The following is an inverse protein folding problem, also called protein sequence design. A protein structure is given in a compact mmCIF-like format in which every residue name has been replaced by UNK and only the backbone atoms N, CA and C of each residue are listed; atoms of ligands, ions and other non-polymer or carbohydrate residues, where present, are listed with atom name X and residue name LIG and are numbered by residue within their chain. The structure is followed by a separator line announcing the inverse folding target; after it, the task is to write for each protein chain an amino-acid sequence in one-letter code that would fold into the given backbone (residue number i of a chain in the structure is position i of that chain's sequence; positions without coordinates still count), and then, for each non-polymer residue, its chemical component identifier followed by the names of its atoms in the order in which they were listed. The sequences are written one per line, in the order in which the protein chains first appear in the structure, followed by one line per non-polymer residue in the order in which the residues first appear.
data_IF_003437421891
#
_entry.id   IF_003437421891
#
_cell.length_a   1.000
_cell.length_b   1.000
_cell.length_c   1.000
_cell.angle_alpha   90.00
_cell.angle_beta   90.00
_cell.angle_gamma   90.00
#
_symmetry.space_group_name_H-M   'P 1'
#
loop_
_entity.id
_entity.type
_entity.pdbx_description
1 polymer ?
#
# COMPACT_ATOMS: atom_id res chain seq x y z
N UNK A 1 -2.90 -4.78 0.63
CA UNK A 1 -2.69 -4.08 2.05
C UNK A 1 -3.85 -3.35 2.63
N UNK A 2 -4.57 -2.45 2.21
CA UNK A 2 -5.67 -2.18 2.80
C UNK A 2 -6.91 -2.83 4.26
N UNK A 3 -6.96 -4.24 3.95
CA UNK A 3 -7.75 -4.69 4.53
C UNK A 3 -7.01 -5.35 5.79
N UNK A 4 -5.66 -5.89 5.49
CA UNK A 4 -4.90 -6.29 6.77
C UNK A 4 -4.48 -4.89 7.94
N UNK A 5 -3.95 -3.81 6.85
CA UNK A 5 -3.81 -2.90 7.65
C UNK A 5 -5.26 -2.33 8.99
N UNK A 6 -6.10 -2.85 8.31
CA UNK A 6 -7.07 -2.48 8.96
C UNK A 6 -7.53 -3.49 10.27
N UNK A 7 -7.03 -4.76 9.63
CA UNK A 7 -7.40 -5.98 10.36
C UNK A 7 -6.44 -5.76 11.63
N UNK A 8 -5.19 -5.78 11.67
CA UNK A 8 -4.40 -6.00 12.59
C UNK A 8 -3.52 -4.68 13.06
N UNK A 9 -4.24 -3.46 12.40
CA UNK A 9 -2.97 -2.21 13.11
C UNK A 9 -3.89 -1.42 13.53
N UNK A 10 -5.55 -1.28 13.05
CA UNK A 10 -6.62 -0.42 13.45
C UNK A 10 -6.14 1.01 12.78
N UNK A 11 -5.23 0.59 11.80
CA UNK A 11 -4.87 1.93 10.55
C UNK A 11 -6.03 2.15 9.84
N UNK A 12 -6.88 3.26 9.43
CA UNK A 12 -7.96 3.57 8.74
C UNK A 12 -7.38 3.51 7.40
N UNK A 13 -6.95 2.16 6.29
CA UNK A 13 -6.15 2.09 5.26
C UNK A 13 -7.43 2.15 3.85
N UNK A 14 -7.16 2.92 2.95
CA UNK A 14 -8.08 2.71 1.95
C UNK A 14 -7.08 2.46 0.21
N UNK A 15 -7.83 1.59 -0.21
CA UNK A 15 -7.12 1.41 -1.47
C UNK A 15 -7.85 2.02 -2.98
N UNK A 16 -7.46 2.61 -3.24
CA UNK A 16 -7.55 3.42 -4.80
C UNK A 16 -6.69 2.87 -6.17
N UNK A 17 -7.45 2.47 -7.05
CA UNK A 17 -7.33 2.59 -8.66
C UNK A 17 -6.07 3.78 -8.72
N UNK A 18 -5.01 4.25 -9.22
CA UNK A 18 -4.21 4.96 -9.36
C UNK A 18 -4.67 6.79 -9.77
N UNK A 19 -5.82 6.10 -11.17
CA UNK A 19 -6.42 6.98 -11.69
C UNK A 19 -7.13 7.82 -11.12
N UNK A 20 -8.31 7.02 -10.21
CA UNK A 20 -9.40 8.00 -9.20
C UNK A 20 -9.10 8.62 -8.22
N UNK A 21 -8.05 9.03 -7.83
CA UNK A 21 -7.85 9.99 -6.75
C UNK A 21 -8.20 11.44 -7.21
N UNK A 22 -8.26 11.56 -8.76
CA UNK A 22 -8.85 13.04 -9.23
C UNK A 22 -10.21 13.02 -9.37
N UNK A 23 -10.83 12.17 -8.63
CA UNK A 23 -12.37 12.00 -8.39
C UNK A 23 -13.19 12.14 -7.16
N UNK A 24 -11.93 12.78 -6.41
CA UNK A 24 -12.75 13.36 -5.20
C UNK A 24 -11.87 13.10 -3.62
N UNK A 25 -11.20 11.66 -3.74
CA UNK A 25 -10.06 10.97 -2.80
C UNK A 25 -9.15 12.02 -2.31
N UNK A 26 -8.31 12.29 -3.37
CA UNK A 26 -7.13 13.32 -3.14
C UNK A 26 -8.01 14.32 -2.30
N UNK A 27 -8.79 14.40 -1.81
CA UNK A 27 -9.47 15.66 -0.81
C UNK A 27 -9.05 14.99 0.26
N UNK A 28 -9.19 13.90 0.44
CA UNK A 28 -8.44 13.40 2.10
C UNK A 28 -7.24 13.34 2.05
N UNK A 29 -6.15 14.30 1.70
CA UNK A 29 -4.89 14.07 1.51
C UNK A 29 -4.73 15.15 2.36
N UNK A 30 -3.96 14.60 3.87
CA UNK A 30 -3.37 16.18 4.62
C UNK A 30 -1.80 16.01 5.01
N UNK A 31 -0.92 16.81 5.49
CA UNK A 31 0.32 17.40 5.63
C UNK A 31 0.96 15.23 6.59
N UNK A 32 1.90 15.02 5.94
CA UNK A 32 2.41 13.72 6.65
C UNK A 32 1.28 12.05 6.07
N UNK A 33 0.22 12.29 5.42
CA UNK A 33 -0.42 11.32 4.80
C UNK A 33 0.25 10.47 4.25
N UNK A 34 0.21 9.24 4.31
CA UNK A 34 1.06 8.34 4.72
C UNK A 34 0.54 7.43 3.12
N UNK A 35 1.26 7.97 1.85
CA UNK A 35 0.18 6.88 0.26
C UNK A 35 1.30 5.86 0.13
N UNK A 36 1.15 4.41 0.12
CA UNK A 36 1.69 3.56 -0.78
C UNK A 36 1.43 3.22 -2.14
N UNK A 37 2.74 3.55 -3.27
CA UNK A 37 2.41 3.22 -4.12
C UNK A 37 2.70 2.50 -5.03
N UNK A 38 2.45 1.51 -5.98
CA UNK A 38 2.66 -0.29 -6.32
C UNK A 38 2.79 0.74 -8.16
N UNK A 39 4.79 0.46 -8.31
CA UNK A 39 5.09 0.85 -9.57
C UNK A 39 5.68 -0.24 -10.15
N UNK A 40 4.95 -1.28 -10.20
CA UNK A 40 5.71 -2.57 -10.04
C UNK A 40 5.19 -3.34 -11.95
N UNK A 41 4.57 -2.75 -12.72
CA UNK A 41 3.95 -3.14 -14.08
C UNK A 41 4.77 -1.99 -14.61
N UNK A 42 5.41 -2.30 -15.65
CA UNK A 42 5.86 -1.77 -17.04
C UNK A 42 5.23 -0.45 -17.51
N UNK A 43 3.36 -0.80 -18.45
CA UNK A 43 2.73 -0.55 -18.99
C UNK A 43 2.06 0.80 -17.79
N UNK A 44 2.01 0.82 -16.90
CA UNK A 44 1.64 2.19 -15.84
C UNK A 44 2.66 2.45 -14.48
N UNK A 45 3.63 1.90 -15.09
CA UNK A 45 4.78 2.50 -13.69
C UNK A 45 4.34 4.26 -13.65
N UNK A 46 4.68 4.64 -15.24
CA UNK A 46 4.66 6.36 -15.20
C UNK A 46 3.38 6.73 -14.16
N UNK A 47 2.21 5.92 -14.65
CA UNK A 47 1.13 6.60 -14.57
C UNK A 47 0.69 6.63 -13.01
N UNK A 48 1.19 5.65 -12.63
CA UNK A 48 1.16 5.34 -11.06
C UNK A 48 2.22 6.59 -9.92
N UNK A 49 3.16 6.94 -10.92
CA UNK A 49 3.94 7.78 -10.18
C UNK A 49 3.92 9.35 -10.98
N UNK A 50 3.11 9.38 -11.26
CA UNK A 50 2.23 10.52 -11.83
C UNK A 50 1.24 10.95 -10.62
N UNK A 51 0.66 10.04 -10.27
CA UNK A 51 -0.67 10.53 -9.21
C UNK A 51 -0.10 10.25 -7.68
N UNK A 52 1.54 9.34 -7.42
CA UNK A 52 1.86 9.85 -5.94
C UNK A 52 2.56 10.97 -6.23
N UNK A 53 2.88 11.57 -7.49
CA UNK A 53 3.72 13.01 -7.40
C UNK A 53 2.78 13.93 -7.27
N UNK A 54 1.29 13.75 -7.67
CA UNK A 54 -0.03 14.65 -7.36
C UNK A 54 -0.47 14.87 -5.31
N UNK A 55 -0.41 13.85 -5.32
CA UNK A 55 -0.21 13.46 -3.68
C UNK A 55 0.77 13.80 -2.96
N UNK A 56 1.88 13.63 -2.67
CA UNK A 56 2.90 14.38 -2.50
C UNK A 56 2.67 16.15 -2.77
N UNK A 57 2.91 16.92 -3.43
CA UNK A 57 2.27 17.73 -3.58
C UNK A 57 1.02 18.60 -2.88
N UNK A 58 0.29 17.51 -2.45
CA UNK A 58 -0.08 18.27 -1.31
C UNK A 58 -0.19 18.10 -0.04
N UNK A 59 1.19 17.24 0.41
CA UNK A 59 1.78 17.18 1.70
C UNK A 59 1.59 15.94 1.98
N UNK A 60 0.86 14.80 1.19
CA UNK A 60 1.42 13.09 1.28
C UNK A 60 3.26 12.56 1.40
N UNK A 61 2.81 11.40 1.64
CA UNK A 61 4.30 11.12 2.39
C UNK A 61 4.28 9.39 1.61
N UNK A 62 5.20 9.86 0.52
CA UNK A 62 5.32 8.72 -0.39
C UNK A 62 6.18 7.27 -0.24
N UNK A 63 5.68 6.48 -0.44
CA UNK A 63 5.96 4.84 -0.22
C UNK A 63 6.44 3.99 -1.35
N UNK A 64 6.87 4.49 -2.23
CA UNK A 64 7.13 3.73 -3.38
C UNK A 64 7.51 1.69 -3.40
N UNK A 65 6.91 1.47 -4.11
CA UNK A 65 7.15 0.01 -4.38
C UNK A 65 7.20 -0.65 -5.57
N UNK A 66 8.57 -0.48 -6.02
CA UNK A 66 8.46 -1.17 -7.34
C UNK A 66 9.41 -2.04 -8.17
N UNK A 67 9.59 -2.73 -9.20
CA UNK A 67 10.44 -3.98 -9.72
C UNK A 67 11.57 -3.35 -9.66
N UNK A 68 12.43 -4.81 -9.83
CA UNK A 68 13.92 -4.30 -10.19
C UNK A 68 13.39 -4.57 -12.01
N UNK A 69 14.25 -3.27 -12.67
CA UNK A 69 14.35 -2.83 -13.96
C UNK A 69 13.43 -1.91 -13.99
N UNK A 70 12.03 -1.53 -13.17
CA UNK A 70 11.38 -0.25 -13.04
C UNK A 70 11.65 1.00 -11.97
N UNK A 71 12.75 0.73 -11.37
CA UNK A 71 12.81 1.54 -10.09
C UNK A 71 13.00 2.93 -10.60
N UNK A 72 12.83 4.24 -9.77
CA UNK A 72 14.01 5.31 -9.78
C UNK A 72 14.46 5.58 -8.39
N UNK A 73 15.79 6.60 -8.44
CA UNK A 73 15.95 7.41 -7.78
C UNK A 73 14.71 7.80 -6.51
N UNK A 74 14.93 7.04 -5.55
CA UNK A 74 14.09 8.06 -4.71
C UNK A 74 13.10 6.96 -4.11
N UNK A 75 12.61 5.40 -4.47
CA UNK A 75 11.99 4.18 -4.52
C UNK A 75 12.19 3.88 -2.93
N UNK A 76 11.24 3.60 -2.21
CA UNK A 76 11.30 3.07 -0.67
C UNK A 76 11.55 1.63 -0.84
N UNK A 77 11.21 0.64 -1.86
CA UNK A 77 11.65 -0.55 -2.09
C UNK A 77 11.65 -1.37 -3.21
N UNK A 78 12.18 -1.94 -3.79
CA UNK A 78 12.25 -2.47 -4.52
C UNK A 78 12.35 -4.09 -4.40
N UNK A 79 10.84 -5.26 -5.50
CA UNK A 79 11.32 -6.28 -5.52
C UNK A 79 11.97 -6.64 -6.78
N UNK A 80 12.17 -8.22 -6.25
CA UNK A 80 13.07 -8.90 -7.44
C UNK A 80 12.59 -9.13 -8.58
N UNK A 81 13.23 -9.08 -9.79
CA UNK A 81 12.25 -9.23 -11.18
C UNK A 81 11.23 -10.19 -10.96
N UNK A 82 10.64 -10.35 -11.10
CA UNK A 82 9.56 -11.59 -11.89
C UNK A 82 8.47 -11.15 -12.76
N UNK A 83 8.17 -12.16 -13.43
CA UNK A 83 7.21 -12.24 -14.38
C UNK A 83 6.34 -11.34 -14.11
N UNK A 84 5.10 -10.82 -15.05
CA UNK A 84 4.14 -9.43 -15.02
C UNK A 84 3.07 -10.16 -13.62
N UNK A 85 2.78 -11.56 -14.35
CA UNK A 85 1.61 -12.55 -14.08
C UNK A 85 1.77 -12.64 -12.89
N UNK A 86 3.28 -12.63 -12.21
CA UNK A 86 3.32 -13.28 -10.40
C UNK A 86 3.71 -11.85 -9.80
N UNK A 87 3.89 -10.79 -10.77
CA UNK A 87 4.27 -9.63 -9.45
C UNK A 87 3.12 -9.14 -8.48
N UNK A 88 1.85 -9.42 -8.92
CA UNK A 88 0.97 -9.14 -7.60
C UNK A 88 0.92 -9.92 -6.36
N UNK A 89 1.61 -11.34 -6.31
CA UNK A 89 1.96 -12.11 -5.60
C UNK A 89 3.14 -11.65 -4.57
N UNK A 90 4.08 -11.40 -5.62
CA UNK A 90 5.25 -10.64 -4.73
C UNK A 90 5.50 -9.58 -3.83
N UNK A 91 4.65 -8.60 -4.37
CA UNK A 91 3.63 -7.67 -3.83
C UNK A 91 2.96 -7.53 -2.85
N UNK A 92 2.64 -8.36 -2.99
CA UNK A 92 1.56 -8.67 -1.39
C UNK A 92 1.96 -9.23 -0.46
N UNK A 93 3.61 -10.22 -0.56
CA UNK A 93 3.98 -10.03 0.91
C UNK A 93 4.32 -9.07 1.19
N UNK A 94 5.48 -8.10 0.18
CA UNK A 94 5.74 -6.26 1.19
C UNK A 94 4.38 -5.98 1.94
N UNK A 95 3.30 -6.05 1.15
CA UNK A 95 2.50 -5.22 1.91
C UNK A 95 1.88 -5.71 2.90
N UNK A 96 1.82 -7.11 3.45
CA UNK A 96 1.38 -7.88 4.90
C UNK A 96 2.90 -7.45 5.78
N UNK A 97 3.53 -7.60 5.36
CA UNK A 97 5.02 -7.03 6.08
C UNK A 97 4.76 -5.52 6.74
N UNK A 98 4.62 -4.84 6.27
CA UNK A 98 4.24 -3.30 5.92
C UNK A 98 3.02 -3.33 7.10
N UNK A 99 2.07 -4.17 6.76
CA UNK A 99 0.90 -4.15 8.02
C UNK A 99 1.14 -4.77 9.40
N UNK A 100 1.72 -6.02 9.27
CA UNK A 100 2.68 -6.56 10.41
C UNK A 100 3.64 -5.58 11.22
N UNK A 101 4.43 -5.01 10.97
CA UNK A 101 5.21 -3.93 11.31
C UNK A 101 4.35 -2.81 11.72
N UNK A 102 4.02 -2.38 11.32
CA UNK A 102 2.25 -1.15 11.97
C UNK A 102 1.68 -1.95 12.89
N UNK A 103 1.03 -2.61 13.22
CA UNK A 103 0.74 -3.37 14.44
C UNK A 103 1.82 -3.55 15.55
N UNK A 104 2.99 -4.52 15.34
CA UNK A 104 3.77 -4.64 16.34
C UNK A 104 4.16 -3.61 16.57
N UNK A 105 4.38 -2.08 15.78
CA UNK A 105 4.68 -0.75 16.48
C UNK A 105 3.86 -0.20 17.16
N UNK A 106 2.72 -0.53 17.12
CA UNK A 106 1.38 0.06 17.79
C UNK A 106 0.74 -1.05 19.50
N UNK A 107 1.96 -1.59 19.38
CA UNK A 107 1.63 -3.03 20.58
C UNK A 107 0.25 -3.77 20.27
N UNK A 108 0.12 -4.03 19.16
CA UNK A 108 -0.82 -5.17 19.52
C UNK A 108 -0.98 -6.53 18.96
N UNK A 109 -1.87 -7.11 18.96
CA UNK A 109 -1.77 -8.56 19.08
C UNK A 109 -2.42 -9.05 17.72
N UNK A 110 -1.13 -9.31 16.69
CA UNK A 110 -1.31 -9.59 15.47
C UNK A 110 -1.91 -10.78 15.40
N UNK A 111 -2.00 -12.04 16.00
CA UNK A 111 -2.47 -13.10 15.95
C UNK A 111 -3.75 -13.41 16.06
N UNK A 112 -4.70 -12.30 16.90
CA UNK A 112 -5.75 -12.08 17.51
C UNK A 112 -6.38 -10.73 17.49
N UNK A 113 -6.81 -10.32 16.33
CA UNK A 113 -6.91 -8.89 16.08
C UNK A 113 -8.59 -9.12 16.64
N UNK A 114 -8.76 -7.78 17.67
CA UNK A 114 -10.30 -7.79 18.24
C UNK A 114 -11.61 -7.56 17.39
N UNK A 115 -12.78 -8.26 17.59
CA UNK A 115 -13.46 -8.22 16.86
C UNK A 115 -13.30 -9.21 15.82
N UNK A 116 -12.76 -9.97 15.80
CA UNK A 116 -12.36 -10.91 14.40
C UNK A 116 -12.22 -11.98 15.08
N UNK A 117 -12.52 -13.09 13.65
CA UNK A 117 -12.71 -14.53 13.97
C UNK A 117 -11.89 -15.21 12.89
N UNK A 118 -11.19 -16.25 13.02
CA UNK A 118 -10.72 -16.83 11.86
C UNK A 118 -11.69 -17.49 11.04
N UNK A 119 -12.74 -17.87 11.19
CA UNK A 119 -13.68 -18.03 10.41
C UNK A 119 -15.01 -17.90 11.34
N UNK A 120 -15.75 -16.90 9.94
CA UNK A 120 -16.88 -16.90 10.65
C UNK A 120 -18.05 -18.31 10.08
N UNK A 121 -18.59 -18.53 10.93
CA UNK A 121 -19.52 -19.79 11.12
C UNK A 121 -20.44 -20.23 11.33
N UNK A 122 -21.83 -18.56 11.93
CA UNK A 122 -22.68 -18.34 11.75
C UNK A 122 -23.44 -17.11 10.91
N UNK A 123 -24.18 -17.58 10.31
CA UNK A 123 -25.44 -16.33 9.99
C UNK A 123 -26.06 -15.81 10.18
#
# INVERSE_FOLDING_TARGET
MRLKLKEISYIQAEGFAGGELKHGTIALIEEGTPVVGLATQEKVNLSIRGNVKEVVARGAHPCIISMEGLEKEGDTYVIPHVHELLTPLVSVVTLQLISYYAALHRDLDVDKPRNLAKSVTVE
#
